data_IF_507059997411
#
_entry.id   IF_507059997411
#
_cell.length_a   1.000
_cell.length_b   1.000
_cell.length_c   1.000
_cell.angle_alpha   90.00
_cell.angle_beta   90.00
_cell.angle_gamma   90.00
#
_symmetry.space_group_name_H-M   'P 1'
#
loop_
_entity.id
_entity.type
_entity.pdbx_description
1 polymer ?
#
# COMPACT_ATOMS: atom_id res chain seq x y z
N UNK A 1 18.12 11.38 -0.95
CA UNK A 1 16.98 10.21 -0.78
C UNK A 1 16.48 9.18 -1.31
N UNK A 2 16.88 7.67 -0.61
CA UNK A 2 16.66 6.62 -1.15
C UNK A 2 15.20 6.78 -1.42
N UNK A 3 14.45 6.73 -2.87
CA UNK A 3 13.28 6.05 -2.93
C UNK A 3 13.00 5.05 -2.75
N UNK A 4 11.71 4.05 -2.84
CA UNK A 4 11.27 3.13 -2.46
C UNK A 4 11.40 2.30 -4.27
N UNK A 5 11.45 2.64 -5.36
CA UNK A 5 11.35 2.02 -6.25
C UNK A 5 13.22 2.01 -6.46
N UNK A 6 14.22 2.74 -6.31
CA UNK A 6 15.79 2.08 -6.13
C UNK A 6 15.66 1.02 -4.87
N UNK A 7 15.11 0.47 -4.07
CA UNK A 7 15.10 -0.49 -2.91
C UNK A 7 14.27 -1.27 -3.83
N UNK A 8 13.38 -1.80 -4.64
CA UNK A 8 12.74 -2.72 -5.44
C UNK A 8 13.69 -3.08 -6.61
N UNK A 9 14.13 -2.10 -7.44
CA UNK A 9 15.36 -2.54 -8.12
C UNK A 9 16.48 -3.40 -7.55
N UNK A 10 16.98 -2.61 -6.49
CA UNK A 10 18.12 -3.42 -5.51
C UNK A 10 17.81 -4.88 -5.35
N UNK A 11 16.51 -5.00 -4.96
CA UNK A 11 15.70 -6.31 -4.50
C UNK A 11 16.04 -7.45 -6.46
N UNK A 12 15.11 -6.50 -6.79
CA UNK A 12 15.37 -7.57 -8.00
C UNK A 12 16.06 -7.98 -8.67
N UNK A 13 17.31 -6.85 -8.69
CA UNK A 13 18.68 -7.50 -9.58
C UNK A 13 19.52 -8.62 -8.62
N UNK A 14 18.95 -8.32 -6.81
CA UNK A 14 19.26 -9.76 -6.26
C UNK A 14 19.13 -11.01 -6.01
N UNK A 15 17.45 -11.05 -6.64
CA UNK A 15 16.33 -11.73 -6.89
C UNK A 15 17.06 -12.66 -8.11
N UNK A 16 17.32 -11.91 -9.34
CA UNK A 16 17.72 -12.02 -10.65
C UNK A 16 19.23 -12.95 -10.24
N UNK A 17 20.57 -12.68 -9.77
CA UNK A 17 21.37 -13.40 -9.33
C UNK A 17 21.04 -14.37 -8.22
N UNK A 18 20.25 -14.40 -7.33
CA UNK A 18 19.51 -16.16 -6.75
C UNK A 18 19.35 -17.03 -8.16
N UNK A 19 18.82 -16.53 -9.49
CA UNK A 19 19.01 -17.35 -10.03
C UNK A 19 19.78 -17.52 -11.40
N UNK A 20 21.05 -16.65 -11.46
CA UNK A 20 21.82 -16.88 -12.32
C UNK A 20 22.99 -18.18 -11.84
N UNK A 21 22.61 -19.26 -12.92
CA UNK A 21 23.21 -20.66 -12.26
C UNK A 21 24.77 -20.24 -12.28
N UNK A 22 25.40 -19.09 -13.39
CA UNK A 22 26.70 -19.31 -13.24
C UNK A 22 27.37 -19.10 -11.87
N UNK A 23 26.53 -17.97 -11.21
CA UNK A 23 27.01 -17.88 -9.34
C UNK A 23 26.82 -18.84 -8.76
N UNK A 24 25.46 -19.61 -8.85
CA UNK A 24 24.75 -20.38 -7.49
C UNK A 24 24.72 -21.93 -7.91
N UNK A 25 25.70 -22.44 -8.91
CA UNK A 25 25.50 -23.83 -8.83
C UNK A 25 25.82 -24.53 -7.59
N UNK A 26 26.88 -23.87 -6.40
CA UNK A 26 27.29 -24.60 -5.56
C UNK A 26 26.59 -23.85 -4.16
N UNK A 27 25.96 -23.01 -4.15
CA UNK A 27 25.28 -22.31 -3.17
C UNK A 27 23.81 -22.48 -3.07
N UNK A 28 23.32 -22.85 -4.03
CA UNK A 28 21.61 -23.02 -4.16
C UNK A 28 20.78 -22.00 -3.47
N UNK A 29 20.70 -20.76 -3.27
CA UNK A 29 20.40 -19.69 -2.75
C UNK A 29 18.58 -19.96 -2.64
N UNK A 30 17.83 -20.57 -4.25
CA UNK A 30 16.28 -20.32 -3.86
C UNK A 30 15.92 -21.51 -3.03
N UNK A 31 16.97 -22.32 -2.91
CA UNK A 31 16.29 -23.47 -1.98
C UNK A 31 17.16 -22.88 0.03
N UNK A 32 17.54 -21.91 0.23
CA UNK A 32 17.72 -21.23 1.54
C UNK A 32 15.96 -20.98 1.78
N UNK A 33 16.60 -20.88 3.17
CA UNK A 33 15.30 -20.26 4.12
C UNK A 33 15.65 -18.59 4.46
N UNK A 34 15.35 -18.13 4.79
CA UNK A 34 14.96 -16.13 4.93
C UNK A 34 16.13 -16.21 5.87
N UNK A 35 16.50 -16.91 6.92
CA UNK A 35 17.22 -16.91 7.83
C UNK A 35 18.59 -17.10 7.77
N UNK A 36 19.00 -17.89 6.64
CA UNK A 36 20.35 -18.36 5.63
C UNK A 36 20.76 -17.61 5.18
N UNK A 37 19.56 -16.17 4.29
CA UNK A 37 19.75 -15.45 3.08
C UNK A 37 20.23 -13.84 3.68
N UNK A 38 19.07 -13.86 4.77
CA UNK A 38 19.19 -12.81 5.31
C UNK A 38 20.96 -11.77 5.97
N UNK A 39 22.03 -12.47 6.10
CA UNK A 39 23.41 -11.80 6.06
C UNK A 39 23.71 -12.20 4.91
N UNK A 40 23.62 -12.22 3.59
CA UNK A 40 23.97 -12.14 2.35
C UNK A 40 23.39 -10.89 1.61
N UNK A 41 21.88 -10.99 1.90
CA UNK A 41 21.05 -9.79 1.66
C UNK A 41 21.64 -8.09 2.33
N UNK A 42 21.93 -8.35 3.31
CA UNK A 42 22.89 -7.39 4.42
C UNK A 42 23.63 -6.77 3.84
N UNK A 43 25.05 -7.75 3.29
CA UNK A 43 26.32 -7.35 2.45
C UNK A 43 25.86 -7.08 1.14
N UNK A 44 25.04 -7.30 0.74
CA UNK A 44 24.51 -6.87 -0.77
C UNK A 44 23.83 -5.36 -0.43
N UNK A 45 23.05 -5.09 0.19
CA UNK A 45 22.21 -3.61 0.57
C UNK A 45 22.91 -2.71 0.83
N UNK A 46 24.14 -3.14 1.54
CA UNK A 46 25.07 -2.24 2.42
C UNK A 46 25.86 -1.58 1.39
N UNK A 47 26.68 -2.70 0.16
CA UNK A 47 27.51 -2.30 -0.35
C UNK A 47 27.13 -1.98 -1.57
N UNK A 48 25.71 -1.91 -1.97
CA UNK A 48 25.03 -1.22 -3.07
C UNK A 48 24.43 0.37 -2.91
N UNK A 49 23.86 0.52 -1.42
CA UNK A 49 23.44 1.53 -0.98
C UNK A 49 24.40 2.63 0.13
N UNK A 50 25.47 2.09 0.37
CA UNK A 50 26.33 2.61 1.44
C UNK A 50 25.82 3.05 2.71
N UNK A 51 24.10 2.69 2.63
CA UNK A 51 23.20 2.98 4.03
C UNK A 51 22.24 1.95 3.89
N UNK A 52 22.70 1.07 5.41
CA UNK A 52 21.93 0.38 5.73
C UNK A 52 22.08 -0.38 7.40
N UNK A 53 21.15 0.39 7.81
CA UNK A 53 20.61 0.15 9.50
C UNK A 53 19.93 -1.89 9.24
N UNK A 54 20.48 -2.48 9.67
CA UNK A 54 19.90 -4.06 10.11
C UNK A 54 19.36 -3.86 10.91
N UNK A 55 18.44 -4.74 11.05
CA UNK A 55 17.34 -4.81 12.58
C UNK A 55 16.82 -3.72 13.37
N UNK A 56 16.69 -2.08 12.68
CA UNK A 56 16.41 -1.45 13.01
C UNK A 56 14.90 -0.93 13.90
N UNK A 57 14.81 -0.94 15.12
CA UNK A 57 14.06 -0.62 16.21
C UNK A 57 12.69 -0.18 15.85
N UNK A 58 11.44 -0.61 15.98
CA UNK A 58 10.34 0.24 15.65
C UNK A 58 9.28 -0.31 16.71
N UNK A 59 8.52 0.75 17.48
CA UNK A 59 7.44 0.59 18.19
C UNK A 59 6.18 0.40 17.67
N UNK A 60 5.94 -0.86 18.03
CA UNK A 60 4.95 -1.84 17.12
C UNK A 60 3.00 -1.10 18.10
N UNK A 61 3.27 -1.29 19.80
CA UNK A 61 2.44 -1.10 20.43
C UNK A 61 3.37 -0.53 21.49
N UNK A 62 2.02 0.15 22.94
CA UNK A 62 3.03 0.73 24.13
C UNK A 62 3.62 -0.39 24.73
N UNK A 63 4.03 -1.93 24.53
CA UNK A 63 4.48 -2.95 25.40
C UNK A 63 5.00 -3.79 24.80
N UNK A 64 5.35 -3.46 23.04
CA UNK A 64 5.84 -4.19 21.78
C UNK A 64 6.88 -4.01 21.47
N UNK A 65 8.23 -3.64 21.08
CA UNK A 65 8.91 -3.25 20.46
C UNK A 65 9.31 -3.98 19.31
N UNK A 66 9.33 -3.84 18.01
CA UNK A 66 10.01 -4.54 17.05
C UNK A 66 10.58 -4.25 16.49
N UNK A 67 11.81 -4.94 15.28
CA UNK A 67 12.54 -4.65 14.61
C UNK A 67 12.28 -4.90 13.09
N UNK A 68 12.49 -3.45 12.06
CA UNK A 68 12.93 -3.88 10.60
C UNK A 68 13.82 -4.98 10.17
N UNK A 69 13.46 -5.55 9.10
CA UNK A 69 14.63 -6.34 8.52
C UNK A 69 15.83 -5.66 8.34
N UNK A 70 15.07 -4.79 7.38
CA UNK A 70 16.06 -3.24 7.40
C UNK A 70 15.39 -1.95 7.02
N UNK A 71 16.32 -0.92 7.30
CA UNK A 71 16.13 0.38 7.14
C UNK A 71 17.53 1.19 5.94
N UNK A 72 17.15 1.57 5.12
CA UNK A 72 17.24 2.17 3.82
C UNK A 72 17.45 3.31 3.27
N UNK A 73 18.45 4.22 3.96
CA UNK A 73 17.98 5.76 4.02
C UNK A 73 16.81 5.84 4.63
N UNK A 74 15.71 5.97 4.31
CA UNK A 74 13.99 6.38 5.01
C UNK A 74 13.21 5.57 4.25
N UNK A 75 13.70 3.90 3.60
CA UNK A 75 13.02 2.83 3.49
C UNK A 75 12.88 1.95 4.66
N UNK A 76 11.97 1.79 5.13
CA UNK A 76 11.76 0.79 5.71
C UNK A 76 11.45 -0.58 5.65
N UNK A 77 11.97 -1.94 5.71
CA UNK A 77 11.74 -3.17 4.95
C UNK A 77 11.92 -4.12 5.54
N UNK A 78 10.77 -5.18 5.34
CA UNK A 78 10.29 -6.62 5.80
C UNK A 78 10.70 -7.37 4.49
N UNK A 79 11.21 -8.50 4.99
CA UNK A 79 11.25 -9.27 4.15
C UNK A 79 10.66 -10.92 4.35
N UNK A 80 10.11 -11.30 3.23
CA UNK A 80 9.64 -13.00 3.28
C UNK A 80 9.96 -12.87 1.97
N UNK A 81 10.20 -14.56 2.25
CA UNK A 81 10.42 -15.53 1.27
C UNK A 81 10.11 -16.75 1.52
N UNK A 82 9.63 -17.54 0.34
CA UNK A 82 9.63 -19.00 0.20
C UNK A 82 10.65 -19.68 -0.80
N UNK A 83 11.23 -20.58 0.05
CA UNK A 83 11.93 -21.61 -0.36
C UNK A 83 11.16 -22.37 -1.36
N UNK A 84 12.41 -22.61 -2.25
CA UNK A 84 11.68 -23.95 -3.70
C UNK A 84 11.54 -25.50 -3.32
N UNK A 85 12.09 -25.76 -1.69
CA UNK A 85 11.31 -26.62 -1.49
C UNK A 85 10.38 -26.67 -0.29
N UNK A 86 9.69 -25.67 0.03
CA UNK A 86 8.83 -25.63 0.99
C UNK A 86 7.61 -25.39 0.27
N UNK A 87 6.65 -26.24 0.50
CA UNK A 87 5.27 -27.02 0.59
C UNK A 87 4.03 -25.87 0.67
N UNK A 88 3.77 -24.74 1.69
CA UNK A 88 3.29 -24.13 1.93
C UNK A 88 3.50 -22.58 1.36
N UNK A 89 2.55 -21.72 1.27
CA UNK A 89 3.13 -20.22 0.86
C UNK A 89 2.69 -19.33 1.85
N UNK A 90 3.98 -19.17 1.98
CA UNK A 90 4.18 -18.22 3.58
C UNK A 90 4.48 -16.34 3.24
N UNK A 91 3.97 -16.37 1.86
CA UNK A 91 3.94 -15.18 1.62
C UNK A 91 2.81 -14.31 1.18
N UNK A 92 1.30 -14.88 1.82
CA UNK A 92 0.29 -14.75 1.92
C UNK A 92 0.03 -13.94 2.97
N UNK A 93 -0.81 -12.81 2.55
CA UNK A 93 -0.71 -11.45 3.91
C UNK A 93 -0.87 -12.43 5.45
N UNK A 94 -1.78 -13.26 5.88
CA UNK A 94 -1.75 -14.15 6.83
C UNK A 94 -1.11 -14.52 7.60
N UNK A 95 0.09 -14.48 7.17
CA UNK A 95 1.25 -15.28 7.71
C UNK A 95 2.44 -14.09 8.20
N UNK A 96 2.41 -12.47 7.22
CA UNK A 96 3.13 -12.26 7.47
C UNK A 96 2.71 -10.63 8.06
N UNK A 97 1.51 -10.78 9.30
CA UNK A 97 0.88 -9.96 9.79
C UNK A 97 1.95 -8.69 10.90
N UNK A 98 2.74 -9.34 11.24
CA UNK A 98 3.02 -8.57 12.14
C UNK A 98 4.70 -7.68 11.78
N UNK A 99 5.16 -8.39 10.20
CA UNK A 99 5.67 -7.64 9.56
C UNK A 99 4.85 -6.48 8.81
N UNK A 100 3.79 -6.47 8.63
CA UNK A 100 2.78 -5.58 8.24
C UNK A 100 2.64 -4.16 9.08
N UNK A 101 2.21 -4.75 10.25
CA UNK A 101 2.68 -4.08 11.72
C UNK A 101 3.61 -3.36 12.49
N UNK A 102 4.58 -3.99 11.63
CA UNK A 102 6.16 -3.13 11.65
C UNK A 102 5.46 -1.78 10.82
N UNK A 103 5.28 -2.03 9.40
CA UNK A 103 5.60 -1.35 8.12
C UNK A 103 4.83 -0.28 8.32
N UNK A 104 3.66 -0.31 8.65
CA UNK A 104 2.95 0.77 9.14
C UNK A 104 3.32 1.63 10.15
N UNK A 105 4.05 1.06 11.17
CA UNK A 105 4.17 2.26 12.13
C UNK A 105 5.47 3.27 11.69
N UNK A 106 6.42 2.83 10.70
CA UNK A 106 7.42 3.89 10.13
C UNK A 106 6.27 4.82 9.42
N UNK A 107 7.09 6.23 9.91
CA UNK A 107 6.28 7.44 9.49
C UNK A 107 6.74 7.76 8.21
N UNK A 108 7.07 7.02 7.42
CA UNK A 108 8.02 7.34 5.91
C UNK A 108 7.79 6.36 5.03
N UNK A 109 8.41 5.89 4.04
CA UNK A 109 8.12 4.53 2.92
C UNK A 109 8.57 3.32 3.46
N UNK A 110 7.75 2.71 3.46
CA UNK A 110 7.94 0.73 3.42
C UNK A 110 7.20 0.47 2.76
N UNK A 111 8.57 -0.91 2.60
CA UNK A 111 7.90 -1.91 1.69
C UNK A 111 8.65 -3.63 2.08
N UNK A 112 7.54 -4.43 1.72
CA UNK A 112 7.06 -5.73 2.04
C UNK A 112 7.84 -6.16 0.52
N UNK A 113 8.86 -6.69 0.78
CA UNK A 113 9.50 -7.90 -0.19
C UNK A 113 9.47 -8.74 -0.22
N UNK A 114 8.48 -9.62 -1.08
CA UNK A 114 8.16 -11.00 -1.10
C UNK A 114 9.14 -11.84 -2.50
N UNK A 115 10.41 -12.46 -1.51
CA UNK A 115 10.74 -13.36 -2.81
C UNK A 115 10.06 -15.28 -3.13
N UNK A 116 9.61 -15.09 -4.37
CA UNK A 116 8.74 -16.54 -4.24
C UNK A 116 10.25 -17.27 -4.83
N UNK A 117 10.31 -18.42 -4.78
CA UNK A 117 11.32 -19.36 -5.12
C UNK A 117 10.93 -20.49 -5.69
N UNK A 118 9.50 -20.73 -5.42
CA UNK A 118 8.56 -22.24 -5.73
C UNK A 118 8.12 -21.92 -6.84
N UNK A 119 8.75 -22.61 -7.96
CA UNK A 119 8.53 -22.99 -9.10
C UNK A 119 8.13 -21.78 -9.89
N UNK A 120 7.59 -22.01 -11.32
CA UNK A 120 6.95 -20.89 -11.86
C UNK A 120 5.19 -20.42 -11.73
N UNK A 121 5.24 -19.23 -11.61
CA UNK A 121 4.24 -18.93 -10.96
C UNK A 121 2.86 -17.83 -12.36
N UNK A 122 2.09 -18.40 -12.17
CA UNK A 122 1.09 -17.12 -13.20
C UNK A 122 1.00 -15.67 -12.56
N UNK A 123 0.88 -14.94 -13.66
CA UNK A 123 0.32 -13.56 -13.24
C UNK A 123 -0.76 -13.35 -12.04
N UNK A 124 -1.95 -14.59 -12.28
CA UNK A 124 -3.05 -14.37 -11.53
C UNK A 124 -2.68 -14.69 -10.37
N UNK A 125 -1.99 -15.45 -10.11
CA UNK A 125 -1.23 -16.37 -8.48
C UNK A 125 -1.23 -15.21 -7.84
N UNK A 126 0.23 -14.48 -8.42
CA UNK A 126 0.60 -13.18 -8.04
C UNK A 126 -0.07 -11.74 -7.23
N UNK A 127 -1.37 -11.95 -8.45
CA UNK A 127 -1.72 -10.48 -8.25
C UNK A 127 -3.01 -11.21 -7.07
N UNK A 128 -3.11 -12.40 -7.54
CA UNK A 128 -4.79 -12.70 -5.79
C UNK A 128 -3.88 -12.69 -4.67
N UNK A 129 -2.18 -13.10 -4.57
CA UNK A 129 -1.61 -12.87 -3.05
C UNK A 129 -1.35 -11.45 -2.52
N UNK A 130 -1.09 -10.79 -3.63
CA UNK A 130 -1.32 -9.28 -3.35
C UNK A 130 -2.53 -8.54 -2.76
N UNK A 131 -3.23 -8.89 -3.33
CA UNK A 131 -5.11 -8.46 -3.13
C UNK A 131 -5.40 -9.18 -1.69
N UNK A 132 -4.82 -10.09 -1.33
CA UNK A 132 -4.61 -10.41 0.26
C UNK A 132 -3.87 -9.46 1.02
N UNK A 133 -3.17 -8.73 0.41
CA UNK A 133 -2.32 -7.85 1.77
C UNK A 133 -3.24 -6.40 2.28
N UNK A 134 -4.05 -6.18 1.11
CA UNK A 134 -5.28 -5.17 0.83
C UNK A 134 -6.65 -5.40 2.33
N UNK A 135 -6.59 -6.87 2.45
CA UNK A 135 -7.74 -7.11 3.58
C UNK A 135 -7.55 -7.65 4.48
N UNK A 136 -5.77 -7.16 5.04
CA UNK A 136 -5.31 -7.70 6.67
C UNK A 136 -6.37 -7.04 7.30
N UNK A 137 -6.94 -7.45 8.51
CA UNK A 137 -7.91 -7.21 9.22
C UNK A 137 -7.24 -5.80 10.00
N UNK A 138 -8.27 -4.84 10.45
CA UNK A 138 -7.76 -3.72 10.78
C UNK A 138 -7.00 -4.33 12.40
N UNK A 139 -5.74 -3.54 12.21
CA UNK A 139 -4.50 -3.85 12.97
C UNK A 139 -4.34 -3.47 14.94
N UNK A 140 -5.99 -3.66 15.09
CA UNK A 140 -6.33 -3.94 16.30
C UNK A 140 -6.95 -1.99 16.79
N UNK A 141 -6.83 -1.42 18.06
CA UNK A 141 -6.92 -0.83 18.85
C UNK A 141 -5.55 0.16 18.51
N UNK A 142 -5.80 1.27 18.53
CA UNK A 142 -4.26 2.30 18.44
C UNK A 142 -4.22 2.91 16.80
N UNK A 143 -3.34 4.24 17.00
CA UNK A 143 -2.65 5.27 15.69
C UNK A 143 -1.82 4.23 14.90
N UNK A 144 -1.63 3.60 14.15
CA UNK A 144 -1.19 3.54 12.64
C UNK A 144 -1.17 4.41 12.11
N UNK A 145 0.49 4.59 11.19
CA UNK A 145 0.75 5.65 10.76
C UNK A 145 0.01 5.41 9.41
N UNK A 146 -1.08 6.35 9.06
CA UNK A 146 -1.72 6.30 7.67
C UNK A 146 -0.84 5.49 5.82
N UNK A 147 0.22 6.19 6.31
CA UNK A 147 0.97 6.12 5.16
C UNK A 147 0.74 4.56 4.40
N UNK A 148 0.80 4.57 3.18
CA UNK A 148 0.73 3.15 2.77
C UNK A 148 2.35 2.41 2.73
N UNK A 149 2.04 0.66 3.10
CA UNK A 149 3.26 0.53 2.41
C UNK A 149 3.16 -0.39 1.22
N UNK A 150 4.01 -0.45 0.32
CA UNK A 150 4.37 -1.30 -0.82
C UNK A 150 4.74 -2.74 -0.59
N UNK A 151 3.82 -3.85 -1.55
CA UNK A 151 4.73 -4.96 -1.44
C UNK A 151 5.00 -5.36 -2.70
N UNK A 152 6.36 -5.90 -2.53
CA UNK A 152 7.20 -6.13 -3.96
C UNK A 152 7.16 -7.65 -4.01
N UNK A 153 6.52 -8.57 -5.10
CA UNK A 153 6.50 -10.17 -5.07
C UNK A 153 7.71 -10.12 -6.22
N UNK A 154 8.59 -11.02 -5.98
CA UNK A 154 9.46 -11.37 -6.81
C UNK A 154 9.22 -12.99 -7.30
N UNK A 155 8.98 -13.03 -8.41
CA UNK A 155 8.58 -14.40 -8.79
C UNK A 155 9.21 -14.82 -10.32
N UNK A 156 9.38 -16.14 -10.50
CA UNK A 156 9.37 -17.07 -11.75
C UNK A 156 8.47 -16.96 -12.88
N UNK A 157 7.75 -16.30 -14.16
CA UNK A 157 6.88 -16.73 -14.81
C UNK A 157 6.82 -18.20 -15.29
N UNK A 158 5.37 -18.30 -16.30
CA UNK A 158 5.45 -19.83 -16.74
C UNK A 158 6.52 -20.05 -18.29
N UNK A 159 7.24 -18.95 -18.64
CA UNK A 159 8.05 -18.51 -19.53
C UNK A 159 9.64 -18.49 -19.31
N UNK A 160 9.73 -19.11 -18.18
CA UNK A 160 10.80 -18.94 -17.61
C UNK A 160 11.40 -17.10 -17.32
N UNK A 161 10.91 -16.34 -17.24
CA UNK A 161 11.44 -14.87 -17.07
C UNK A 161 11.10 -14.50 -15.52
N UNK A 162 12.06 -13.70 -15.07
CA UNK A 162 12.08 -13.28 -13.57
C UNK A 162 11.69 -12.09 -13.75
N UNK A 163 10.45 -11.99 -12.75
CA UNK A 163 9.29 -10.70 -13.37
C UNK A 163 9.20 -10.14 -11.58
N UNK A 164 8.48 -8.87 -11.53
CA UNK A 164 7.87 -8.48 -9.99
C UNK A 164 6.60 -7.55 -10.79
N UNK A 165 5.73 -7.89 -9.23
CA UNK A 165 4.83 -6.87 -9.43
C UNK A 165 4.79 -6.21 -8.10
N UNK A 166 4.50 -4.76 -8.38
CA UNK A 166 4.31 -3.97 -6.83
C UNK A 166 3.04 -4.09 -6.64
N UNK A 167 2.14 -3.90 -5.93
CA UNK A 167 1.15 -3.25 -5.08
C UNK A 167 1.34 -2.28 -4.15
N UNK A 168 0.90 -1.22 -4.06
CA UNK A 168 0.49 0.08 -2.72
C UNK A 168 -0.33 -0.61 -1.89
N UNK A 169 -0.37 -0.90 -1.02
CA UNK A 169 -1.21 -1.31 -0.06
C UNK A 169 -1.37 0.09 1.46
N UNK A 170 -2.50 0.11 1.18
CA UNK A 170 -3.22 0.68 2.39
C UNK A 170 -4.43 0.23 3.57
N UNK A 171 -3.84 0.62 4.68
CA UNK A 171 -4.54 -0.17 5.58
C UNK A 171 -5.70 0.24 6.12
N UNK A 172 -6.82 0.20 5.97
CA UNK A 172 -8.38 0.84 5.94
C UNK A 172 -8.41 0.96 6.82
N UNK A 173 -8.53 2.37 7.84
CA UNK A 173 -9.18 2.56 9.24
C UNK A 173 -10.57 1.91 9.26
N UNK A 174 -11.09 1.74 10.38
CA UNK A 174 -12.08 0.74 10.90
C UNK A 174 -12.97 2.42 10.23
N UNK A 175 -14.19 2.19 9.51
CA UNK A 175 -14.88 3.23 9.51
C UNK A 175 -15.29 3.17 10.57
N UNK A 176 -15.42 5.02 10.97
CA UNK A 176 -16.21 5.49 12.24
C UNK A 176 -17.42 4.96 11.34
N UNK A 177 -18.70 4.38 11.50
CA UNK A 177 -19.94 4.32 11.10
C UNK A 177 -20.62 6.08 11.19
N UNK A 178 -20.87 6.66 10.28
CA UNK A 178 -21.53 7.96 10.43
C UNK A 178 -22.30 7.87 11.07
N UNK A 179 -23.21 7.32 10.97
CA UNK A 179 -24.88 6.29 12.08
C UNK A 179 -24.42 5.86 13.42
N UNK A 180 -23.12 5.77 13.86
CA UNK A 180 -22.87 5.62 15.07
C UNK A 180 -22.57 7.20 15.86
N UNK A 181 -22.27 7.62 15.35
CA UNK A 181 -21.62 9.16 15.96
C UNK A 181 -22.70 9.62 15.45
N UNK A 182 -24.02 9.90 15.56
CA UNK A 182 -24.98 10.40 15.63
C UNK A 182 -25.09 12.03 16.18
N UNK A 183 -23.71 12.12 17.49
CA UNK A 183 -23.65 13.49 18.16
C UNK A 183 -22.71 14.00 16.85
N UNK A 184 -21.89 13.68 16.67
CA UNK A 184 -21.27 14.70 15.73
C UNK A 184 -21.80 14.93 14.30
N UNK A 185 -23.06 14.13 13.63
CA UNK A 185 -23.70 14.74 12.57
C UNK A 185 -24.64 15.52 13.27
N UNK A 186 -25.31 15.17 13.97
CA UNK A 186 -26.74 15.99 14.84
C UNK A 186 -25.97 17.48 14.54
N UNK A 187 -25.25 17.96 15.43
CA UNK A 187 -24.60 19.26 15.55
C UNK A 187 -23.88 19.99 13.96
N UNK A 188 -23.79 19.75 13.09
CA UNK A 188 -23.70 20.19 11.53
C UNK A 188 -24.66 19.32 10.58
N UNK A 189 -25.84 19.88 10.10
CA UNK A 189 -26.38 19.67 9.05
C UNK A 189 -25.85 19.56 7.54
N UNK A 190 -24.33 19.71 7.53
CA UNK A 190 -23.54 19.50 6.65
C UNK A 190 -22.28 19.28 7.41
N UNK A 191 -21.24 18.19 6.95
CA UNK A 191 -19.62 18.20 6.84
C UNK A 191 -19.01 19.08 6.14
N UNK A 192 -18.56 20.11 6.09
CA UNK A 192 -17.53 20.93 4.92
C UNK A 192 -16.03 20.57 5.59
N UNK A 193 -14.81 19.76 4.32
CA UNK A 193 -13.67 20.06 4.81
C UNK A 193 -12.87 20.30 3.96
N UNK A 194 -11.98 21.43 4.03
CA UNK A 194 -10.98 22.17 2.97
C UNK A 194 -9.85 21.57 3.48
N UNK A 195 -9.10 22.28 2.88
CA UNK A 195 -7.29 21.79 2.98
C UNK A 195 -7.01 20.54 3.08
N UNK A 196 -8.26 19.18 1.70
CA UNK A 196 -7.68 17.95 1.80
C UNK A 196 -6.96 18.23 0.59
N UNK A 197 -5.94 17.04 0.46
CA UNK A 197 -4.91 16.83 -0.54
C UNK A 197 -5.61 15.64 -1.46
N UNK A 198 -6.33 15.28 -3.25
CA UNK A 198 -6.65 13.84 -3.33
C UNK A 198 -5.29 13.67 -4.19
N UNK A 199 -4.98 12.04 -4.15
CA UNK A 199 -3.51 11.72 -4.93
C UNK A 199 -4.46 10.36 -5.51
N UNK A 200 -3.60 10.36 -6.88
CA UNK A 200 -4.17 9.64 -7.64
C UNK A 200 -2.88 8.89 -7.71
N UNK A 201 -3.48 7.44 -8.17
CA UNK A 201 -2.31 6.08 -8.48
C UNK A 201 -2.55 5.18 -9.79
N UNK A 202 -1.89 5.19 -10.30
CA UNK A 202 -2.22 4.06 -11.29
C UNK A 202 -2.52 3.02 -10.68
N UNK A 203 -3.89 2.76 -11.04
CA UNK A 203 -4.55 1.31 -10.56
C UNK A 203 -3.80 0.03 -10.45
N UNK A 204 -2.89 -0.46 -11.33
CA UNK A 204 -1.80 -1.85 -11.92
C UNK A 204 -0.84 -1.47 -11.52
N UNK A 205 -0.04 -0.57 -11.28
CA UNK A 205 0.99 -0.55 -11.05
C UNK A 205 1.80 0.45 -9.02
N UNK A 206 0.53 0.79 -9.36
CA UNK A 206 0.73 1.62 -7.60
C UNK A 206 1.62 2.72 -8.05
N UNK A 207 1.99 3.56 -9.02
CA UNK A 207 2.41 4.85 -9.60
C UNK A 207 2.03 5.97 -9.14
N UNK A 208 2.63 6.76 -8.02
CA UNK A 208 2.07 7.96 -8.30
C UNK A 208 2.01 8.78 -9.95
N UNK A 209 0.09 9.43 -9.25
CA UNK A 209 0.06 10.25 -10.85
C UNK A 209 0.16 11.69 -10.62
N UNK A 210 -0.42 11.94 -9.46
CA UNK A 210 -0.63 13.43 -9.25
C UNK A 210 -1.15 13.93 -7.89
N UNK A 211 -1.51 14.83 -7.47
CA UNK A 211 -1.63 15.27 -6.16
C UNK A 211 -3.01 16.87 -6.66
N UNK A 212 -3.88 16.85 -5.71
CA UNK A 212 -4.44 18.49 -6.24
C UNK A 212 -5.23 18.64 -4.71
N UNK A 213 -5.31 19.78 -4.08
CA UNK A 213 -6.43 20.60 -3.15
C UNK A 213 -7.68 19.76 -3.76
N UNK A 214 -8.49 19.55 -2.71
CA UNK A 214 -9.93 19.28 -2.80
C UNK A 214 -10.76 20.10 -1.32
N UNK A 215 -12.11 19.91 -1.74
CA UNK A 215 -12.87 20.28 -0.49
C UNK A 215 -14.04 19.40 -0.73
N UNK A 216 -14.01 18.19 0.39
CA UNK A 216 -15.66 17.37 0.96
C UNK A 216 -16.75 18.04 1.42
N UNK A 217 -17.46 17.96 0.77
CA UNK A 217 -18.64 17.70 2.18
C UNK A 217 -20.31 16.47 1.17
N UNK A 218 -20.53 16.36 3.12
CA UNK A 218 -21.39 15.48 3.40
C UNK A 218 -22.50 16.40 3.74
N UNK A 219 -23.51 15.99 3.07
CA UNK A 219 -25.46 15.97 3.90
C UNK A 219 -25.83 14.98 3.31
N UNK A 220 -26.14 14.64 4.67
CA UNK A 220 -27.18 13.18 4.62
C UNK A 220 -26.56 11.73 3.93
N UNK A 221 -26.91 11.81 3.26
CA UNK A 221 -26.59 10.93 2.45
C UNK A 221 -25.67 11.02 1.21
N UNK A 222 -25.36 12.46 1.13
CA UNK A 222 -24.89 12.85 -0.15
C UNK A 222 -23.43 13.21 0.07
N UNK A 223 -22.63 12.74 -0.61
CA UNK A 223 -21.03 13.43 -1.17
C UNK A 223 -20.83 14.20 -2.02
N UNK A 224 -20.47 14.89 -1.82
CA UNK A 224 -19.86 15.86 -3.36
C UNK A 224 -18.49 15.96 -2.55
N UNK A 225 -17.29 15.54 -3.86
CA UNK A 225 -16.32 16.15 -3.88
C UNK A 225 -15.60 17.40 -5.10
N UNK A 226 -15.16 18.14 -4.94
CA UNK A 226 -14.81 19.36 -5.19
C UNK A 226 -13.41 19.70 -5.62
N UNK A 227 -12.60 20.12 -6.78
CA UNK A 227 -11.49 20.64 -6.88
C UNK A 227 -11.07 21.41 -8.49
N UNK A 228 -10.23 21.69 -7.96
CA UNK A 228 -9.52 22.88 -9.39
C UNK A 228 -7.92 22.22 -9.80
N UNK A 229 -8.31 21.72 -11.01
CA UNK A 229 -6.82 21.37 -11.80
C UNK A 229 -5.83 22.06 -11.94
N UNK A 230 -4.61 21.87 -12.49
CA UNK A 230 -3.07 22.92 -12.47
C UNK A 230 -3.65 24.09 -13.32
N UNK A 231 -4.29 23.57 -14.78
CA UNK A 231 -5.01 24.59 -15.56
C UNK A 231 -6.14 25.18 -14.97
N UNK A 232 -6.60 25.32 -13.71
CA UNK A 232 -7.78 26.06 -13.38
C UNK A 232 -9.24 25.80 -13.28
N UNK A 233 -9.25 24.50 -14.30
CA UNK A 233 -10.57 23.77 -14.54
C UNK A 233 -11.26 23.39 -13.25
N UNK A 234 -12.92 23.58 -12.97
CA UNK A 234 -13.16 22.92 -12.21
C UNK A 234 -13.95 21.61 -12.17
N UNK A 235 -13.94 20.90 -11.58
CA UNK A 235 -13.63 19.61 -11.22
C UNK A 235 -14.98 19.18 -9.74
N UNK A 236 -16.40 18.90 -10.44
CA UNK A 236 -16.90 18.19 -9.36
C UNK A 236 -17.61 16.57 -9.68
N UNK A 237 -17.62 15.86 -8.49
CA UNK A 237 -18.15 14.26 -8.40
C UNK A 237 -18.92 14.90 -7.53
N UNK A 238 -20.53 13.98 -7.59
CA UNK A 238 -21.64 14.01 -7.10
C UNK A 238 -22.30 12.90 -6.62
N UNK A 239 -22.69 12.30 -5.94
CA UNK A 239 -23.54 11.29 -5.68
C UNK A 239 -23.60 10.38 -4.32
N UNK A 240 -24.42 9.74 -4.27
CA UNK A 240 -24.92 9.15 -3.36
C UNK A 240 -24.59 7.77 -2.24
N UNK A 241 -24.79 7.94 -1.05
CA UNK A 241 -24.51 6.04 -0.26
C UNK A 241 -25.19 5.84 -1.05
N UNK A 242 -24.58 4.20 -1.56
CA UNK A 242 -25.12 2.79 -2.02
C UNK A 242 -25.01 1.44 -0.95
N UNK A 243 -23.99 1.66 -0.11
CA UNK A 243 -23.87 0.51 1.07
C UNK A 243 -23.18 1.73 2.11
N UNK A 244 -23.40 0.96 3.50
CA UNK A 244 -22.90 2.09 4.67
C UNK A 244 -21.46 2.69 3.70
N UNK A 245 -21.23 3.67 4.14
CA UNK A 245 -20.39 4.39 4.22
C UNK A 245 -19.54 4.29 2.74
N UNK A 246 -20.02 3.44 1.56
CA UNK A 246 -19.78 3.53 0.43
C UNK A 246 -20.68 4.28 -0.84
N UNK A 247 -20.39 5.17 -1.68
CA UNK A 247 -20.69 5.94 -2.62
C UNK A 247 -20.44 5.72 -4.31
N UNK A 248 -21.62 6.00 -4.91
CA UNK A 248 -21.09 6.23 -6.20
C UNK A 248 -21.56 7.77 -6.77
N UNK A 249 -20.33 8.60 -7.27
CA UNK A 249 -20.11 9.66 -7.72
C UNK A 249 -20.24 9.52 -8.93
N UNK A 250 -21.09 11.37 -9.56
CA UNK A 250 -20.78 11.05 -10.78
C UNK A 250 -19.81 12.47 -11.16
N UNK A 251 -19.14 12.31 -12.24
CA UNK A 251 -18.60 13.72 -12.62
C UNK A 251 -19.76 14.50 -13.21
N UNK A 252 -19.90 15.94 -12.55
CA UNK A 252 -21.11 16.99 -13.21
C UNK A 252 -20.23 17.44 -14.71
N UNK A 253 -19.33 17.29 -14.87
CA UNK A 253 -18.74 17.70 -16.36
C UNK A 253 -18.81 16.51 -17.39
N UNK A 254 -18.64 15.35 -16.94
CA UNK A 254 -19.12 13.73 -17.91
C UNK A 254 -19.41 13.07 -17.03
N UNK A 255 -20.61 12.38 -17.53
CA UNK A 255 -21.43 11.08 -16.77
C UNK A 255 -20.68 9.93 -17.07
N UNK A 256 -19.92 9.98 -17.56
CA UNK A 256 -18.70 8.82 -17.68
C UNK A 256 -18.08 8.45 -16.78
N UNK A 257 -17.67 9.83 -16.10
CA UNK A 257 -16.59 9.59 -15.27
C UNK A 257 -17.27 9.70 -13.89
N UNK A 258 -16.61 8.73 -13.05
CA UNK A 258 -17.34 7.97 -12.04
C UNK A 258 -16.30 7.96 -10.87
N UNK A 259 -17.00 7.63 -9.88
CA UNK A 259 -15.80 7.15 -8.55
C UNK A 259 -16.80 6.24 -7.35
N UNK A 260 -16.34 5.00 -7.01
CA UNK A 260 -16.63 4.99 -6.55
C UNK A 260 -15.98 4.67 -4.91
N UNK A 261 -16.23 5.05 -4.50
CA UNK A 261 -15.42 5.30 -2.91
C UNK A 261 -16.26 5.17 -2.24
N UNK A 262 -15.25 4.95 -0.54
CA UNK A 262 -15.41 4.71 0.97
C UNK A 262 -15.25 5.64 1.29
N UNK A 263 -16.00 6.36 2.48
CA UNK A 263 -15.60 7.59 3.53
C UNK A 263 -15.88 6.92 4.84
N UNK A 264 -14.99 7.70 5.43
CA UNK A 264 -14.13 7.06 7.02
C UNK A 264 -13.90 9.01 7.53
N UNK A 265 -13.76 8.79 8.74
CA UNK A 265 -13.24 9.63 10.04
C UNK A 265 -12.18 9.30 10.63
N UNK A 266 -11.54 10.02 11.01
CA UNK A 266 -10.27 9.85 11.94
C UNK A 266 -10.93 9.73 13.43
N UNK A 267 -10.79 9.05 13.84
CA UNK A 267 -10.85 9.06 15.71
C UNK A 267 -10.19 10.19 16.15
N UNK A 268 -8.85 10.41 16.09
CA UNK A 268 -7.95 11.43 16.49
C UNK A 268 -8.06 13.04 16.26
N UNK A 269 -8.31 13.34 15.01
CA UNK A 269 -8.99 14.68 14.51
C UNK A 269 -10.10 14.99 13.89
N UNK A 270 -10.63 14.12 13.68
CA UNK A 270 -11.52 13.94 13.16
C UNK A 270 -12.00 14.38 11.48
N UNK A 271 -11.10 14.25 11.42
CA UNK A 271 -10.73 14.67 9.64
C UNK A 271 -11.16 13.65 8.68
N UNK A 272 -11.76 13.73 7.50
CA UNK A 272 -12.88 12.66 6.47
C UNK A 272 -11.62 12.42 5.39
N UNK A 273 -11.92 11.17 5.46
CA UNK A 273 -10.78 10.29 4.41
C UNK A 273 -11.87 9.53 2.96
N UNK A 274 -11.21 9.94 2.12
CA UNK A 274 -11.89 9.39 1.13
C UNK A 274 -10.99 8.23 0.21
N UNK A 275 -11.19 7.46 0.16
CA UNK A 275 -10.80 6.32 -0.77
C UNK A 275 -11.60 5.70 -1.74
N UNK A 276 -10.97 5.17 -3.01
CA UNK A 276 -11.63 4.01 -4.18
C UNK A 276 -11.20 4.31 -5.24
N UNK A 277 -11.94 4.21 -6.69
CA UNK A 277 -11.73 4.38 -7.38
C UNK A 277 -12.43 5.13 -8.53
N UNK A 278 -11.75 6.08 -8.88
CA UNK A 278 -11.75 6.87 -9.95
C UNK A 278 -11.78 6.59 -11.84
N UNK A 279 -12.94 6.54 -12.28
CA UNK A 279 -12.40 6.39 -13.70
C UNK A 279 -12.95 7.74 -14.09
N UNK A 280 -12.20 7.90 -15.03
CA UNK A 280 -12.03 9.71 -16.11
C UNK A 280 -11.13 9.40 -17.28
N UNK A 281 -12.09 9.50 -18.34
CA UNK A 281 -11.64 10.11 -19.84
C UNK A 281 -11.31 8.08 -20.16
N UNK A 282 -11.89 7.39 -19.36
CA UNK A 282 -11.51 5.97 -19.72
C UNK A 282 -10.53 5.23 -18.85
N UNK A 283 -9.34 6.03 -17.90
CA UNK A 283 -8.34 6.03 -17.23
C UNK A 283 -8.73 5.27 -15.77
N UNK A 284 -8.83 4.03 -15.49
CA UNK A 284 -9.36 3.51 -14.12
C UNK A 284 -7.61 4.18 -12.71
N UNK A 285 -8.01 4.84 -12.13
CA UNK A 285 -6.72 5.36 -10.93
C UNK A 285 -7.12 4.94 -9.48
N UNK A 286 -6.37 5.04 -8.38
CA UNK A 286 -6.79 4.72 -7.41
C UNK A 286 -7.05 6.21 -7.05
N UNK A 287 -7.85 6.72 -6.22
CA UNK A 287 -8.23 7.91 -5.75
C UNK A 287 -8.51 7.73 -4.20
N UNK A 288 -7.24 8.77 -3.92
CA UNK A 288 -7.31 9.13 -2.60
C UNK A 288 -7.28 10.45 -1.78
N UNK A 289 -7.89 11.07 -0.70
CA UNK A 289 -8.22 12.30 -0.19
C UNK A 289 -7.99 12.06 1.32
N UNK A 290 -7.27 13.57 1.98
CA UNK A 290 -6.70 12.97 3.25
C UNK A 290 -6.34 14.75 3.48
N UNK A 291 -6.35 14.72 5.07
CA UNK A 291 -5.52 15.94 5.32
C UNK A 291 -4.06 15.75 5.28
N UNK A 292 -2.83 16.52 4.93
CA UNK A 292 -1.56 15.99 5.10
C UNK A 292 -0.90 16.44 6.22
#
# INVERSE_FOLDING_TARGET
MITQEQVIDAFFRLYCAYHNKRFTKTLNFTQKTEQELLPAIRHYLLGYFDQLEPESPVQVTANYQGRFDFLIGNVAVELALRSARKGGNNLKAEHNVNEVRKLIRHPEHSLMVLFDFKGRRTDEEVIETLKEYRNIPSLGRGNPHRYPFTVAYFYQAEDGQLCYYTRRIRVKRRPVSLIEDQEIIEQNNIISQRELTAREYDLHSGNYLQSYPVEIRVKGKELTIEYQDEEGNYHQYKGTEVELDQYELISSQNSNNKANVTLSIDEDDGSLGVEGVLVEDGDTKEWIIEKE
#
